data_IF_877568320736
#
_entry.id   IF_877568320736
#
_cell.length_a   1.000
_cell.length_b   1.000
_cell.length_c   1.000
_cell.angle_alpha   90.00
_cell.angle_beta   90.00
_cell.angle_gamma   90.00
#
_symmetry.space_group_name_H-M   'P 1'
#
loop_
_entity.id
_entity.type
_entity.pdbx_description
1 polymer ?
#
# COMPACT_ATOMS: atom_id res chain seq x y z
N UNK A 1 0.16 17.33 -2.60
CA UNK A 1 0.61 15.91 -2.16
C UNK A 1 0.95 15.22 -4.06
N UNK A 2 1.41 14.79 -3.77
CA UNK A 2 1.90 13.78 -4.98
C UNK A 2 1.90 12.48 -5.08
N UNK A 3 0.78 11.68 -5.64
CA UNK A 3 0.53 10.33 -5.65
C UNK A 3 1.30 9.64 -6.42
N UNK A 4 2.37 8.86 -5.39
CA UNK A 4 3.32 7.56 -6.07
C UNK A 4 2.65 6.86 -6.83
N UNK A 5 2.64 6.85 -8.02
CA UNK A 5 1.93 5.81 -9.25
C UNK A 5 3.05 4.72 -8.97
N UNK A 6 4.32 5.04 -8.62
CA UNK A 6 5.01 3.67 -9.12
C UNK A 6 4.70 2.28 -7.66
N UNK A 7 4.39 2.98 -6.65
CA UNK A 7 3.36 2.35 -5.37
C UNK A 7 2.61 1.63 -5.70
N UNK A 8 2.07 2.00 -6.25
CA UNK A 8 0.28 1.67 -6.62
C UNK A 8 0.92 0.48 -7.99
N UNK A 9 1.57 0.31 -8.90
CA UNK A 9 1.76 -0.17 -9.96
C UNK A 9 2.29 -1.50 -9.01
N UNK A 10 3.47 -1.41 -8.49
CA UNK A 10 3.98 -2.52 -7.35
C UNK A 10 2.79 -3.31 -6.44
N UNK A 11 1.92 -2.59 -6.45
CA UNK A 11 1.19 -2.84 -4.94
C UNK A 11 -0.16 -3.81 -6.07
N UNK A 12 -0.25 -3.35 -7.32
CA UNK A 12 -0.66 -3.93 -8.01
C UNK A 12 -0.56 -5.64 -8.74
N UNK A 13 0.57 -5.44 -9.29
CA UNK A 13 1.56 -6.40 -9.28
C UNK A 13 1.81 -7.40 -8.23
N UNK A 14 2.09 -6.63 -7.06
CA UNK A 14 2.27 -7.68 -5.79
C UNK A 14 0.82 -8.46 -5.73
N UNK A 15 -0.27 -7.98 -6.11
CA UNK A 15 -1.54 -8.60 -5.40
C UNK A 15 -1.88 -9.54 -6.33
N UNK A 16 -1.06 -9.03 -7.72
CA UNK A 16 -1.82 -9.97 -9.24
C UNK A 16 -1.42 -11.24 -9.28
N UNK A 17 0.20 -11.53 -8.51
CA UNK A 17 1.34 -12.36 -8.41
C UNK A 17 0.71 -12.95 -7.36
N UNK A 18 0.95 -13.05 -6.28
CA UNK A 18 -0.42 -13.22 -5.07
C UNK A 18 -1.11 -14.16 -5.90
N UNK A 19 -2.38 -13.53 -6.61
CA UNK A 19 -3.21 -14.06 -6.84
C UNK A 19 -3.07 -15.49 -7.54
N UNK A 20 -1.82 -15.49 -8.31
CA UNK A 20 -1.62 -16.14 -9.44
C UNK A 20 -2.30 -16.24 -10.51
N UNK A 21 -2.61 -14.32 -11.14
CA UNK A 21 -3.21 -13.94 -12.45
C UNK A 21 -1.87 -13.44 -12.99
N UNK A 22 -2.06 -13.53 -14.42
CA UNK A 22 -1.48 -12.93 -15.18
C UNK A 22 -1.50 -11.41 -15.89
N UNK A 23 -0.77 -11.11 -16.06
CA UNK A 23 -1.28 -9.35 -16.55
C UNK A 23 -2.40 -9.56 -17.71
N UNK A 24 -2.44 -10.28 -18.63
CA UNK A 24 -3.10 -10.98 -19.39
C UNK A 24 -5.01 -11.05 -18.69
N UNK A 25 -4.80 -12.13 -18.14
CA UNK A 25 -6.31 -12.45 -17.00
C UNK A 25 -6.54 -11.13 -16.72
N UNK A 26 -5.78 -10.58 -15.68
CA UNK A 26 -5.96 -9.45 -14.58
C UNK A 26 -6.62 -8.07 -15.62
N UNK A 27 -6.18 -8.08 -16.81
CA UNK A 27 -6.55 -7.14 -17.81
C UNK A 27 -8.22 -7.20 -18.14
N UNK A 28 -8.21 -8.50 -18.03
CA UNK A 28 -9.72 -8.99 -19.07
C UNK A 28 -10.31 -8.82 -17.54
N UNK A 29 -10.56 -9.03 -16.98
CA UNK A 29 -10.87 -8.95 -15.86
C UNK A 29 -11.26 -7.48 -15.06
N UNK A 30 -10.88 -7.02 -15.35
CA UNK A 30 -10.82 -5.11 -15.17
C UNK A 30 -11.08 -4.45 -16.12
N UNK A 31 -11.42 -5.48 -17.42
CA UNK A 31 -11.97 -4.42 -18.61
C UNK A 31 -10.75 -3.69 -19.70
N UNK A 32 -10.16 -3.53 -19.47
CA UNK A 32 -8.77 -3.07 -20.04
C UNK A 32 -7.74 -3.83 -20.61
N UNK A 33 -7.27 -3.06 -21.76
CA UNK A 33 -5.91 -3.91 -22.30
C UNK A 33 -4.44 -4.09 -21.97
N UNK A 34 -3.98 -5.40 -21.81
CA UNK A 34 -2.87 -5.99 -21.06
C UNK A 34 -2.14 -4.94 -21.17
N UNK A 35 -1.19 -4.27 -22.28
CA UNK A 35 -0.65 -3.31 -22.83
C UNK A 35 -1.04 -2.42 -21.11
N UNK A 36 -2.21 -1.56 -21.25
CA UNK A 36 -2.42 -0.95 -20.14
C UNK A 36 -2.04 -0.79 -18.86
N UNK A 37 -2.11 -2.37 -18.37
CA UNK A 37 -1.78 -2.72 -17.39
C UNK A 37 -0.47 -3.12 -17.08
N UNK A 38 0.43 -3.47 -17.94
CA UNK A 38 1.57 -3.57 -17.99
C UNK A 38 2.54 -1.66 -17.82
N UNK A 39 1.97 -0.97 -18.17
CA UNK A 39 2.17 0.77 -18.22
C UNK A 39 1.93 1.05 -17.32
N UNK A 40 0.69 0.51 -16.46
CA UNK A 40 0.09 0.58 -15.12
C UNK A 40 1.24 0.43 -13.97
N UNK A 41 1.25 -1.02 -14.11
CA UNK A 41 2.09 -2.09 -13.31
C UNK A 41 4.04 -0.89 -13.20
N UNK A 42 4.20 -0.63 -14.09
CA UNK A 42 5.40 -0.36 -14.45
C UNK A 42 5.67 1.81 -14.23
N UNK A 43 4.67 1.77 -13.99
CA UNK A 43 4.46 3.55 -13.69
C UNK A 43 4.24 4.23 -15.11
N UNK A 44 4.58 3.77 -15.84
CA UNK A 44 4.69 4.60 -17.14
C UNK A 44 3.16 5.11 -17.77
N UNK A 45 2.35 5.07 -16.94
CA UNK A 45 1.04 5.64 -17.28
C UNK A 45 0.11 5.91 -15.90
N UNK A 46 0.05 7.01 -15.59
CA UNK A 46 -1.01 7.10 -14.46
C UNK A 46 -2.40 6.95 -14.37
N UNK A 47 -2.38 5.75 -13.38
CA UNK A 47 -3.90 5.09 -13.49
C UNK A 47 -4.45 5.67 -12.92
N UNK A 48 -6.09 5.57 -13.71
CA UNK A 48 -7.02 6.83 -13.43
C UNK A 48 -7.84 5.96 -12.15
N UNK A 49 -8.64 7.10 -11.61
CA UNK A 49 -9.68 6.01 -10.43
C UNK A 49 -10.26 4.92 -10.39
N UNK A 50 -11.32 5.50 -11.73
CA UNK A 50 -12.52 4.26 -12.42
C UNK A 50 -10.97 2.84 -12.58
N UNK A 51 -10.32 2.94 -13.08
CA UNK A 51 -9.29 1.67 -13.40
C UNK A 51 -9.39 1.30 -12.32
N UNK A 52 -8.58 1.82 -11.57
CA UNK A 52 -7.88 1.00 -10.02
C UNK A 52 -9.27 1.18 -8.98
N UNK A 53 -9.88 1.60 -9.42
CA UNK A 53 -11.28 0.63 -8.88
C UNK A 53 -11.46 -1.00 -9.34
N UNK A 54 -11.51 -0.98 -10.87
CA UNK A 54 -12.05 -2.03 -11.79
C UNK A 54 -10.36 -2.95 -11.36
N UNK A 55 -9.24 -2.57 -10.95
CA UNK A 55 -8.38 -3.42 -10.69
C UNK A 55 -9.06 -4.17 -9.19
N UNK A 56 -8.73 -3.19 -8.63
CA UNK A 56 -8.86 -3.41 -7.10
C UNK A 56 -9.96 -4.64 -6.46
N UNK A 57 -11.14 -4.58 -7.61
CA UNK A 57 -12.51 -5.25 -7.79
C UNK A 57 -12.12 -6.54 -8.29
N UNK A 58 -11.42 -6.70 -9.12
CA UNK A 58 -10.79 -7.60 -10.03
C UNK A 58 -9.96 -8.82 -9.21
N UNK A 59 -8.83 -8.08 -8.15
CA UNK A 59 -8.18 -8.68 -7.24
C UNK A 59 -8.58 -8.86 -6.11
N UNK A 60 -9.89 -8.67 -5.68
CA UNK A 60 -11.28 -8.52 -4.58
C UNK A 60 -9.66 -8.03 -2.90
N UNK A 61 -9.52 -7.22 -3.63
CA UNK A 61 -8.84 -6.37 -2.45
C UNK A 61 -9.69 -4.40 -2.84
N UNK A 62 -9.28 -4.24 -1.09
CA UNK A 62 -9.42 -2.86 -0.99
C UNK A 62 -8.62 -1.63 -1.66
N UNK A 63 -9.36 -0.47 -1.98
CA UNK A 63 -8.72 0.61 -2.85
C UNK A 63 -7.51 0.64 -2.06
N UNK A 64 -7.55 0.72 -0.50
CA UNK A 64 -6.71 1.19 0.34
C UNK A 64 -5.45 0.18 0.43
N UNK A 65 -5.75 -0.88 -0.01
CA UNK A 65 -4.56 -1.59 0.01
C UNK A 65 -3.32 -1.39 -1.62
N UNK A 66 -4.44 -1.15 -2.31
CA UNK A 66 -3.65 -0.45 -3.57
C UNK A 66 -2.53 0.66 -3.49
N UNK A 67 -3.47 1.68 -2.58
CA UNK A 67 -2.90 3.07 -2.40
C UNK A 67 -1.78 3.02 -1.22
N UNK A 68 -1.92 2.33 -0.74
CA UNK A 68 -0.97 2.19 0.68
C UNK A 68 0.03 2.82 1.01
N UNK A 69 0.84 2.17 -0.16
CA UNK A 69 2.52 2.57 0.10
C UNK A 69 2.42 4.27 -0.88
N UNK A 70 1.66 4.44 -1.41
CA UNK A 70 1.68 6.02 -1.95
C UNK A 70 1.30 7.11 -1.08
N UNK A 71 0.07 6.85 0.02
CA UNK A 71 -0.12 7.48 1.26
C UNK A 71 1.12 7.53 2.27
N UNK A 72 1.72 6.36 2.42
CA UNK A 72 2.52 6.64 3.64
C UNK A 72 3.85 7.02 3.52
N UNK A 73 4.35 6.39 1.90
CA UNK A 73 6.05 7.24 1.03
C UNK A 73 5.59 8.62 1.56
N UNK A 74 4.08 8.95 0.95
CA UNK A 74 4.61 11.07 1.47
C UNK A 74 3.91 11.66 2.76
N UNK A 75 3.34 10.80 3.46
CA UNK A 75 3.25 10.82 4.66
C UNK A 75 4.25 10.97 5.92
N UNK A 76 4.64 12.05 6.25
CA UNK A 76 5.27 11.95 7.66
C UNK A 76 4.54 11.93 8.64
N UNK A 77 4.73 11.01 9.89
CA UNK A 77 4.19 10.80 11.12
C UNK A 77 4.92 12.25 11.26
N UNK A 78 4.39 12.99 12.28
CA UNK A 78 5.21 13.96 12.96
C UNK A 78 5.05 13.76 14.68
N UNK A 79 6.21 14.06 15.31
CA UNK A 79 6.11 13.84 16.34
C UNK A 79 5.09 14.70 17.16
N UNK A 80 4.13 15.45 16.74
CA UNK A 80 2.92 15.84 17.27
C UNK A 80 1.87 14.82 17.36
N UNK A 81 2.20 14.32 15.87
CA UNK A 81 0.99 12.90 16.20
C UNK A 81 1.07 12.45 17.02
N UNK A 82 2.10 11.71 17.18
CA UNK A 82 2.90 10.67 18.56
C UNK A 82 1.87 11.16 19.21
N UNK A 83 2.45 12.21 20.07
CA UNK A 83 2.37 12.95 21.27
C UNK A 83 0.74 13.37 21.42
N UNK A 84 0.07 13.73 20.41
CA UNK A 84 -1.56 13.34 20.51
C UNK A 84 -2.16 12.30 21.20
N UNK A 85 -1.72 11.24 20.27
CA UNK A 85 -2.23 9.73 20.23
C UNK A 85 -2.00 9.46 21.56
N UNK A 86 -0.61 9.86 22.01
CA UNK A 86 0.07 9.59 23.58
C UNK A 86 -0.77 10.17 24.50
N UNK A 87 -1.15 11.54 24.43
CA UNK A 87 -1.89 11.84 25.30
C UNK A 87 -2.97 11.27 26.16
N UNK A 88 -4.03 10.82 24.94
CA UNK A 88 -5.10 10.17 25.21
C UNK A 88 -4.56 8.66 26.01
N UNK A 89 -3.74 8.33 26.25
CA UNK A 89 -3.35 6.80 26.78
C UNK A 89 -3.19 7.19 28.25
N UNK A 90 -3.30 6.39 28.99
CA UNK A 90 -2.77 6.18 30.53
C UNK A 90 -1.08 5.72 30.14
N UNK A 91 -0.47 6.12 31.55
CA UNK A 91 0.86 5.87 31.77
C UNK A 91 0.95 4.11 31.51
N UNK A 92 0.34 3.31 31.64
CA UNK A 92 0.01 2.03 31.21
C UNK A 92 0.17 1.74 29.63
N UNK A 93 -0.54 2.35 29.04
CA UNK A 93 -0.97 2.16 28.02
C UNK A 93 0.27 2.56 27.06
N UNK A 94 0.62 3.66 27.45
CA UNK A 94 1.87 4.04 26.53
C UNK A 94 3.33 3.01 26.81
N UNK A 95 3.09 2.57 28.07
CA UNK A 95 4.60 1.50 28.11
C UNK A 95 4.01 0.47 27.15
N UNK A 96 3.01 -0.09 27.61
CA UNK A 96 3.03 -1.34 26.23
C UNK A 96 2.67 -1.12 24.82
N UNK A 97 2.20 0.18 24.57
CA UNK A 97 2.32 0.98 22.95
C UNK A 97 3.58 0.84 22.65
N UNK A 98 4.93 1.64 23.36
CA UNK A 98 6.33 1.63 23.33
C UNK A 98 6.96 0.48 23.10
N UNK A 99 6.56 -0.46 24.00
CA UNK A 99 6.92 -1.95 23.73
C UNK A 99 6.65 -2.93 22.76
N UNK A 100 5.19 -2.44 22.19
CA UNK A 100 4.67 -3.14 21.02
C UNK A 100 5.30 -2.79 19.60
N UNK A 101 5.60 -1.14 19.77
CA UNK A 101 6.62 -0.11 18.56
C UNK A 101 8.08 -1.11 19.03
N UNK A 102 8.54 -1.26 19.70
CA UNK A 102 9.78 -1.39 19.83
C UNK A 102 9.60 -2.73 19.32
N UNK A 103 9.16 -3.90 19.52
CA UNK A 103 8.96 -5.01 19.24
C UNK A 103 8.83 -5.10 17.07
N UNK A 104 7.91 -3.84 17.14
CA UNK A 104 7.46 -3.91 15.50
C UNK A 104 8.63 -3.07 14.62
N UNK A 105 9.56 -2.30 15.20
CA UNK A 105 10.63 -1.80 14.30
C UNK A 105 11.58 -2.97 14.76
N UNK A 106 12.03 -4.01 15.58
CA UNK A 106 12.80 -4.96 15.80
C UNK A 106 12.41 -5.88 14.18
N UNK A 107 11.24 -6.54 14.23
CA UNK A 107 10.48 -7.58 13.27
C UNK A 107 10.88 -6.62 12.10
N UNK A 108 10.75 -5.20 11.36
CA UNK A 108 10.72 -4.74 10.18
C UNK A 108 12.41 -4.60 9.93
N UNK A 109 12.85 -4.46 11.08
CA UNK A 109 14.54 -4.81 10.44
C UNK A 109 15.07 -5.75 10.20
N UNK A 110 14.44 -6.38 10.71
CA UNK A 110 15.09 -8.35 10.30
C UNK A 110 14.60 -8.48 9.14
N UNK A 111 13.28 -8.46 8.95
CA UNK A 111 12.85 -8.51 7.42
C UNK A 111 13.43 -7.94 5.92
N UNK A 112 13.92 -6.67 6.49
CA UNK A 112 14.50 -5.39 5.57
C UNK A 112 15.85 -5.87 5.39
N UNK A 113 16.40 -6.89 6.11
CA UNK A 113 17.87 -7.27 6.51
C UNK A 113 18.44 -8.42 5.73
N UNK A 114 16.95 -9.02 5.27
CA UNK A 114 17.15 -10.19 4.37
C UNK A 114 17.38 -10.20 3.07
#
# INVERSE_FOLDING_TARGET
MEINYEAIGDRIREKRTKAGLTQAVLAEMAGIEPSNLSHIERAATKVSLPTLINIANALEVTLDELVYGSLIKNSHISVKMLEDVLADCTPQEQMVLAEFLKNSIDSFRKFKSR
#
